data_IF_327538006272
#
_entry.id   IF_327538006272
#
_cell.length_a   1.000
_cell.length_b   1.000
_cell.length_c   1.000
_cell.angle_alpha   90.00
_cell.angle_beta   90.00
_cell.angle_gamma   90.00
#
_symmetry.space_group_name_H-M   'P 1'
#
loop_
_entity.id
_entity.type
_entity.pdbx_description
1 polymer ?
#
# COMPACT_ATOMS: atom_id res chain seq x y z
N UNK A 1 0.89 8.85 -0.40
CA UNK A 1 1.37 9.66 -1.70
C UNK A 1 2.40 10.73 -1.04
N UNK A 2 3.08 10.75 -0.58
CA UNK A 2 3.92 11.73 -0.30
C UNK A 2 3.79 12.89 -1.46
N UNK A 3 3.05 13.74 -1.30
CA UNK A 3 2.12 14.86 -2.26
C UNK A 3 3.52 16.00 -1.97
N UNK A 4 4.21 16.31 -1.01
CA UNK A 4 4.86 17.07 -0.73
C UNK A 4 6.37 17.02 -1.55
N UNK A 5 6.86 15.60 -1.43
CA UNK A 5 8.27 15.78 -2.54
C UNK A 5 7.48 14.71 -4.00
N UNK A 6 5.89 14.66 -4.28
CA UNK A 6 5.59 14.10 -5.48
C UNK A 6 6.39 12.48 -5.61
N UNK A 7 6.11 11.74 -4.76
CA UNK A 7 5.89 10.34 -4.42
C UNK A 7 5.34 9.50 -4.22
N UNK A 8 5.23 8.16 -5.08
CA UNK A 8 4.47 6.99 -4.69
C UNK A 8 5.19 6.49 -3.97
N UNK A 9 4.41 5.24 -3.01
CA UNK A 9 5.15 4.19 -2.20
C UNK A 9 5.10 2.99 -2.79
N UNK A 10 5.76 2.30 -3.27
CA UNK A 10 5.56 0.77 -3.15
C UNK A 10 6.33 -0.02 -2.76
N UNK A 11 5.71 -1.64 -2.64
CA UNK A 11 6.53 -2.67 -1.89
C UNK A 11 6.76 -3.73 -2.56
N UNK A 12 7.85 -4.69 -2.56
CA UNK A 12 7.88 -6.02 -2.35
C UNK A 12 7.59 -7.16 -1.75
N UNK A 13 7.06 -8.12 -1.77
CA UNK A 13 7.16 -9.63 -0.98
C UNK A 13 8.27 -9.67 -0.08
N UNK A 14 8.32 -10.10 1.00
CA UNK A 14 9.62 -11.20 1.18
C UNK A 14 9.17 -12.59 0.54
N UNK A 15 10.39 -12.83 0.25
CA UNK A 15 10.38 -15.02 -0.21
C UNK A 15 9.33 -15.22 -1.41
N UNK A 16 9.70 -15.24 -2.27
CA UNK A 16 9.08 -15.44 -2.97
C UNK A 16 9.71 -15.32 -4.87
N UNK A 17 9.11 -15.85 -5.64
CA UNK A 17 10.09 -15.73 -7.29
C UNK A 17 9.58 -14.32 -7.71
N UNK A 18 8.06 -13.91 -7.48
CA UNK A 18 7.10 -12.77 -7.51
C UNK A 18 8.46 -11.27 -7.30
N UNK A 19 8.83 -10.76 -8.16
CA UNK A 19 9.65 -9.58 -7.32
C UNK A 19 9.47 -8.44 -8.04
N UNK A 20 7.87 -8.09 -8.56
CA UNK A 20 7.08 -6.81 -9.03
C UNK A 20 7.17 -5.89 -7.63
N UNK A 21 7.07 -4.57 -8.31
CA UNK A 21 6.80 -3.54 -7.44
C UNK A 21 4.84 -3.79 -7.38
N UNK A 22 4.26 -3.48 -5.93
CA UNK A 22 3.00 -3.42 -5.72
C UNK A 22 2.81 -2.20 -4.59
N UNK A 23 1.66 -1.85 -4.89
CA UNK A 23 1.17 -0.99 -3.72
C UNK A 23 0.85 -1.88 -2.57
N UNK A 24 0.80 -1.39 -1.21
CA UNK A 24 0.32 -2.11 0.35
C UNK A 24 -0.82 -2.44 0.03
N UNK A 25 -1.18 -3.30 -0.14
CA UNK A 25 -2.65 -4.16 -0.32
C UNK A 25 -3.01 -5.17 0.92
N UNK A 26 -4.25 -5.88 1.76
CA UNK A 26 -4.44 -6.21 2.69
C UNK A 26 -5.97 -7.00 2.46
N UNK A 27 -6.39 -7.83 3.18
CA UNK A 27 -7.61 -8.37 3.75
C UNK A 27 -8.87 -7.68 4.32
N UNK A 28 -9.51 -7.45 4.20
CA UNK A 28 -10.55 -6.75 5.14
C UNK A 28 -11.36 -7.15 6.32
N UNK A 29 -10.76 -6.99 7.47
CA UNK A 29 -11.24 -8.10 8.97
C UNK A 29 -12.82 -7.95 9.21
N UNK A 30 -13.55 -8.40 9.76
CA UNK A 30 -14.63 -8.33 10.16
C UNK A 30 -14.93 -7.34 10.93
N UNK A 31 -15.82 -6.37 10.95
CA UNK A 31 -15.90 -5.25 11.30
C UNK A 31 -15.33 -3.98 10.70
N UNK A 32 -14.36 -3.93 9.61
CA UNK A 32 -13.58 -2.92 9.20
C UNK A 32 -14.61 -2.03 8.25
N UNK A 33 -14.55 -1.17 7.71
CA UNK A 33 -15.08 -0.42 7.10
C UNK A 33 -13.63 -0.47 5.67
N UNK A 34 -13.73 -0.33 4.25
CA UNK A 34 -12.39 -0.74 3.74
C UNK A 34 -11.47 0.29 3.75
N UNK A 35 -11.90 2.02 3.93
CA UNK A 35 -10.94 2.86 4.39
C UNK A 35 -10.37 2.44 6.06
N UNK A 36 -10.45 1.68 6.78
CA UNK A 36 -10.03 1.13 8.27
C UNK A 36 -9.27 0.22 7.61
N UNK A 37 -9.43 -0.96 6.83
CA UNK A 37 -8.57 -2.08 6.36
C UNK A 37 -7.55 -1.54 6.10
N UNK A 38 -7.74 -0.49 5.01
CA UNK A 38 -6.33 0.16 3.97
C UNK A 38 -5.59 1.11 5.18
N UNK A 39 -6.48 2.05 5.98
CA UNK A 39 -5.19 2.82 7.12
C UNK A 39 -4.06 1.20 8.09
N UNK A 40 -5.16 0.57 8.34
CA UNK A 40 -4.70 -0.38 9.23
C UNK A 40 -3.36 -1.31 8.55
N UNK A 41 -3.60 -1.99 7.46
CA UNK A 41 -2.59 -2.18 6.52
C UNK A 41 -1.60 -1.43 6.35
N UNK A 42 -1.59 -0.03 5.89
CA UNK A 42 -0.26 0.91 5.79
C UNK A 42 0.22 1.04 7.15
N UNK A 43 -0.30 0.70 7.95
CA UNK A 43 0.35 0.93 9.50
C UNK A 43 0.91 -0.42 9.38
N UNK A 44 0.47 -0.99 9.67
CA UNK A 44 1.16 -2.67 9.97
C UNK A 44 2.20 -2.91 8.78
N UNK A 45 2.11 -2.91 7.52
CA UNK A 45 3.45 -3.09 6.93
C UNK A 45 4.50 -2.01 6.73
N UNK A 46 4.22 -0.93 6.71
CA UNK A 46 5.37 0.00 6.48
C UNK A 46 5.36 1.22 7.36
N UNK A 47 4.49 0.81 8.52
CA UNK A 47 4.49 2.27 9.50
C UNK A 47 4.29 3.46 8.94
N UNK A 48 3.49 4.05 8.33
CA UNK A 48 2.66 5.00 7.56
C UNK A 48 1.74 5.11 8.24
N UNK A 49 1.38 7.22 9.01
CA UNK A 49 0.40 7.53 8.85
C UNK A 49 -0.01 7.80 7.42
N UNK A 50 -1.67 7.96 7.01
CA UNK A 50 -2.37 8.51 6.27
C UNK A 50 -3.35 8.90 6.34
N UNK A 51 -3.82 10.16 5.54
CA UNK A 51 -5.61 10.84 5.77
C UNK A 51 -6.23 10.64 4.19
N UNK A 52 -7.11 11.60 4.14
CA UNK A 52 -7.83 11.58 2.27
C UNK A 52 -7.82 10.43 1.64
N UNK A 53 -8.49 9.29 2.44
CA UNK A 53 -8.64 7.72 1.73
C UNK A 53 -9.99 7.92 0.33
N UNK A 54 -9.33 8.44 -0.69
CA UNK A 54 -10.31 8.83 -1.87
C UNK A 54 -10.33 7.44 -2.37
N UNK A 55 -11.72 6.82 -2.46
CA UNK A 55 -12.25 5.75 -3.59
C UNK A 55 -11.40 5.79 -4.67
N UNK A 56 -10.45 5.22 -5.53
CA UNK A 56 -10.19 5.38 -6.78
C UNK A 56 -10.93 4.47 -7.90
N UNK A 57 -10.88 2.84 -7.44
CA UNK A 57 -11.77 1.46 -8.41
C UNK A 57 -11.51 0.55 -7.75
N UNK A 58 -12.32 -0.14 -8.21
CA UNK A 58 -12.53 -1.87 -7.61
C UNK A 58 -12.49 -2.57 -8.90
N UNK A 59 -12.09 -3.71 -8.71
CA UNK A 59 -11.52 -4.31 -9.60
C UNK A 59 -12.15 -5.85 -8.77
N UNK A 60 -12.41 -7.26 -9.49
CA UNK A 60 -12.12 -8.08 -9.49
C UNK A 60 -10.97 -8.97 -9.32
N UNK A 61 -10.78 -9.89 -8.40
CA UNK A 61 -9.23 -10.65 -8.51
C UNK A 61 -9.92 -11.87 -8.62
N UNK A 62 -10.26 -12.35 -9.69
CA UNK A 62 -10.51 -14.18 -9.50
C UNK A 62 -9.18 -14.96 -9.57
N UNK A 63 -8.23 -14.87 -8.99
CA UNK A 63 -7.54 -15.47 -8.42
C UNK A 63 -7.55 -16.06 -6.83
N UNK A 64 -7.70 -15.01 -6.72
CA UNK A 64 -8.12 -15.25 -4.91
C UNK A 64 -10.05 -15.70 -4.49
N UNK A 65 -11.13 -15.16 -5.64
CA UNK A 65 -11.91 -14.67 -5.41
C UNK A 65 -12.82 -13.68 -4.73
N UNK A 66 -11.65 -12.57 -4.77
CA UNK A 66 -11.79 -11.66 -3.84
C UNK A 66 -12.04 -10.00 -4.97
N UNK A 67 -12.39 -9.01 -4.43
CA UNK A 67 -12.12 -7.71 -4.83
C UNK A 67 -11.49 -7.09 -4.43
N UNK A 68 -10.56 -6.69 -5.11
CA UNK A 68 -9.76 -5.46 -4.92
C UNK A 68 -10.17 -3.85 -4.84
N UNK A 69 -10.14 -2.88 -3.90
CA UNK A 69 -10.75 -2.14 -4.02
C UNK A 69 -9.35 -0.48 -3.23
N UNK A 70 -9.08 -0.21 -4.34
CA UNK A 70 -8.17 0.89 -4.70
C UNK A 70 -8.31 1.73 -4.22
N UNK A 71 -7.52 2.51 -3.32
CA UNK A 71 -8.04 3.89 -2.90
C UNK A 71 -6.16 4.48 -3.01
N UNK A 72 -6.65 6.15 -3.53
CA UNK A 72 -5.68 7.21 -3.00
C UNK A 72 -5.87 7.55 -1.59
N UNK A 73 -3.87 7.63 -1.14
CA UNK A 73 -4.37 7.87 0.61
C UNK A 73 -2.79 8.84 0.52
N UNK A 74 -3.31 9.88 1.42
CA UNK A 74 -1.99 11.41 1.52
C UNK A 74 -1.09 10.45 2.95
N UNK A 75 -0.01 10.64 2.70
CA UNK A 75 0.78 10.85 3.73
C UNK A 75 0.67 11.48 5.04
N UNK A 76 1.03 11.49 6.23
CA UNK A 76 0.71 12.40 7.47
C UNK A 76 1.65 12.37 8.25
N UNK A 77 2.48 13.28 8.04
CA UNK A 77 3.75 13.36 8.95
C UNK A 77 5.19 12.84 8.42
N UNK A 78 5.65 11.89 9.34
CA UNK A 78 6.69 11.75 8.88
C UNK A 78 6.67 10.60 7.85
N UNK A 79 7.81 10.59 6.51
CA UNK A 79 7.88 9.48 5.06
C UNK A 79 8.58 7.99 5.76
N UNK A 80 9.24 8.40 7.27
CA UNK A 80 9.76 7.24 7.57
C UNK A 80 9.40 5.71 7.64
N UNK A 81 9.82 5.21 6.88
CA UNK A 81 8.85 3.31 6.34
C UNK A 81 9.28 2.65 7.51
N UNK A 82 8.93 1.78 8.19
CA UNK A 82 9.05 0.78 9.34
C UNK A 82 8.28 -0.52 8.46
N UNK A 83 9.23 -1.19 8.13
CA UNK A 83 8.73 -2.71 7.29
C UNK A 83 8.35 -3.47 8.36
N UNK A 84 6.90 -4.29 7.99
CA UNK A 84 6.87 -5.39 8.20
C UNK A 84 7.57 -6.65 7.42
N UNK A 85 9.12 -7.13 8.25
CA UNK A 85 9.84 -7.79 7.43
C UNK A 85 9.57 -9.67 7.32
N UNK A 86 8.28 -9.80 8.03
CA UNK A 86 7.67 -10.96 7.64
C UNK A 86 6.82 -10.92 6.32
N UNK A 87 6.63 -9.64 5.80
CA UNK A 87 5.86 -9.98 4.72
C UNK A 87 6.17 -9.82 3.65
N UNK A 88 7.11 -8.32 3.66
CA UNK A 88 7.89 -7.56 3.29
C UNK A 88 9.07 -7.50 3.36
N UNK A 89 9.92 -7.65 2.12
CA UNK A 89 11.41 -7.53 1.66
C UNK A 89 12.04 -5.65 1.13
N UNK A 90 11.06 -5.29 0.89
CA UNK A 90 11.48 -3.80 0.25
C UNK A 90 10.36 -3.43 0.54
N UNK A 91 10.67 -1.46 0.48
CA UNK A 91 9.50 -0.71 0.42
C UNK A 91 10.25 0.58 0.08
N UNK A 92 9.74 1.61 -0.59
CA UNK A 92 10.48 2.45 -1.24
C UNK A 92 9.65 3.27 -1.81
N UNK A 93 9.96 4.97 -1.81
CA UNK A 93 9.47 6.13 -2.44
C UNK A 93 9.49 6.49 -3.59
N UNK A 94 9.04 6.31 -4.44
CA UNK A 94 9.44 6.24 -6.13
C UNK A 94 9.00 7.81 -6.17
N UNK A 95 10.02 8.63 -7.25
CA UNK A 95 9.19 9.56 -7.55
C UNK A 95 8.35 9.22 -8.88
N UNK A 96 8.01 10.37 -10.08
CA UNK A 96 6.91 9.76 -10.78
C UNK A 96 7.88 9.31 -11.70
N UNK A 97 9.74 9.77 -12.17
CA UNK A 97 10.15 9.23 -13.20
C UNK A 97 10.77 8.00 -13.26
N UNK A 98 10.73 7.63 -11.40
CA UNK A 98 11.60 6.70 -11.37
C UNK A 98 10.47 5.54 -11.04
N UNK A 99 9.35 5.35 -11.26
CA UNK A 99 8.14 4.43 -11.10
C UNK A 99 8.57 3.18 -11.88
N UNK A 100 9.16 1.88 -11.71
CA UNK A 100 9.52 1.07 -12.49
C UNK A 100 8.41 0.41 -13.19
N UNK A 101 8.69 0.25 -14.48
CA UNK A 101 7.39 -0.67 -15.50
C UNK A 101 7.36 -1.88 -14.92
#
# INVERSE_FOLDING_TARGET
MDTERDKILLTRYAGGSYRHWALVAGFVEVGETFKGAARREIMEEVGLKVSDLVYYKSQPWSFSDSAMIGFFAKLEGDPSITLQESELGEAVWFSREDVPD
#
